data_IF_805185094334
#
_entry.id   IF_805185094334
#
_cell.length_a   1.000
_cell.length_b   1.000
_cell.length_c   1.000
_cell.angle_alpha   90.00
_cell.angle_beta   90.00
_cell.angle_gamma   90.00
#
_symmetry.space_group_name_H-M   'P 1'
#
loop_
_entity.id
_entity.type
_entity.pdbx_description
1 polymer ?
#
# COMPACT_ATOMS: atom_id res chain seq x y z
N UNK A 1 3.90 -83.56 0.48
CA UNK A 1 5.70 -83.25 1.06
C UNK A 1 6.44 -82.07 1.01
N UNK A 2 6.78 -81.89 1.88
CA UNK A 2 7.95 -81.55 2.40
C UNK A 2 8.09 -79.96 2.70
N UNK A 3 8.09 -79.09 3.73
CA UNK A 3 8.98 -78.87 5.06
C UNK A 3 9.50 -77.74 4.19
N UNK A 4 9.65 -76.58 4.84
CA UNK A 4 9.89 -76.00 6.27
C UNK A 4 10.71 -74.92 5.96
N UNK A 5 10.99 -73.91 7.03
CA UNK A 5 11.41 -73.78 8.65
C UNK A 5 11.29 -71.83 9.07
N UNK A 6 10.91 -72.16 9.88
CA UNK A 6 11.05 -70.67 11.14
C UNK A 6 12.13 -69.83 10.56
N UNK A 7 11.86 -68.35 10.97
CA UNK A 7 13.04 -67.91 11.57
C UNK A 7 12.30 -66.23 12.38
N UNK A 8 11.88 -66.61 13.31
CA UNK A 8 11.20 -65.36 14.00
C UNK A 8 12.59 -64.23 14.93
N UNK A 9 12.57 -63.41 14.60
CA UNK A 9 13.50 -62.49 15.78
C UNK A 9 12.99 -61.48 15.92
N UNK A 10 12.73 -61.05 17.24
CA UNK A 10 12.80 -60.46 18.38
C UNK A 10 12.34 -58.62 17.88
N UNK A 11 11.35 -58.17 18.78
CA UNK A 11 11.16 -57.10 19.17
C UNK A 11 12.08 -56.19 19.60
N UNK A 12 12.50 -55.00 18.69
CA UNK A 12 13.24 -53.70 19.46
C UNK A 12 11.79 -52.87 19.32
N UNK A 13 11.99 -52.46 21.15
CA UNK A 13 11.28 -50.86 21.08
C UNK A 13 12.38 -50.35 20.76
N UNK A 14 12.14 -48.84 20.28
CA UNK A 14 12.53 -47.65 20.02
C UNK A 14 11.54 -46.95 20.26
N UNK A 15 11.90 -46.04 21.08
CA UNK A 15 10.96 -45.03 21.72
C UNK A 15 11.52 -43.69 21.02
N UNK A 16 11.49 -43.25 19.92
CA UNK A 16 11.47 -41.86 18.91
C UNK A 16 10.94 -40.78 20.09
N UNK A 17 12.00 -39.95 20.65
CA UNK A 17 11.63 -38.77 20.88
C UNK A 17 11.46 -38.25 19.88
N UNK A 18 10.35 -36.89 19.94
CA UNK A 18 9.38 -36.05 19.30
C UNK A 18 10.23 -34.83 19.60
N UNK A 19 11.08 -34.94 18.40
CA UNK A 19 11.98 -34.25 18.44
C UNK A 19 11.46 -32.69 17.36
N UNK A 20 11.37 -31.35 18.32
CA UNK A 20 10.83 -30.38 18.61
C UNK A 20 11.47 -29.85 16.94
N UNK A 21 10.71 -29.53 15.88
CA UNK A 21 11.00 -29.40 14.21
C UNK A 21 10.11 -27.82 14.04
N UNK A 22 10.93 -26.59 15.41
CA UNK A 22 10.32 -25.26 14.61
C UNK A 22 11.16 -25.31 13.26
N UNK A 23 10.18 -25.36 12.42
CA UNK A 23 10.37 -24.63 11.04
C UNK A 23 10.76 -22.96 11.19
N UNK A 24 12.07 -22.88 11.35
CA UNK A 24 12.33 -21.13 11.08
C UNK A 24 11.91 -20.77 9.45
N UNK A 25 10.63 -20.53 9.60
CA UNK A 25 10.30 -19.52 8.80
C UNK A 25 11.10 -18.49 8.17
N UNK A 26 12.26 -18.35 7.23
CA UNK A 26 12.76 -17.08 6.74
C UNK A 26 12.05 -15.86 7.35
N UNK A 27 12.33 -15.19 7.91
CA UNK A 27 11.98 -13.92 8.03
C UNK A 27 12.62 -13.18 6.45
N UNK A 28 11.74 -12.30 5.80
CA UNK A 28 11.83 -12.12 4.59
C UNK A 28 12.60 -10.64 4.75
N UNK A 29 13.38 -10.29 4.48
CA UNK A 29 14.62 -9.41 4.54
C UNK A 29 14.07 -8.45 5.11
N UNK A 30 14.39 -7.93 6.08
CA UNK A 30 14.40 -7.27 6.65
C UNK A 30 14.49 -5.39 5.62
N UNK A 31 14.06 -4.93 5.37
CA UNK A 31 13.78 -3.60 4.68
C UNK A 31 14.63 -2.85 5.55
N UNK A 32 15.62 -2.47 5.29
CA UNK A 32 16.43 -2.15 6.15
C UNK A 32 16.31 -0.12 6.38
N UNK A 33 16.50 0.23 7.12
CA UNK A 33 15.83 1.44 7.40
C UNK A 33 17.10 2.71 6.83
N UNK A 34 16.04 3.63 6.13
CA UNK A 34 17.09 4.23 5.42
C UNK A 34 18.59 4.47 5.52
N UNK A 35 19.76 4.24 5.01
CA UNK A 35 20.83 4.48 4.95
C UNK A 35 20.54 6.24 4.99
N UNK A 36 22.08 7.21 5.53
CA UNK A 36 22.16 8.07 5.34
C UNK A 36 21.97 8.65 3.45
N UNK A 37 21.82 9.66 2.90
CA UNK A 37 21.79 9.54 1.70
C UNK A 37 23.31 10.45 1.04
N UNK A 38 23.94 10.01 0.91
CA UNK A 38 25.57 10.29 -0.05
C UNK A 38 25.44 11.67 -0.34
N UNK A 39 24.43 12.51 -0.14
CA UNK A 39 24.47 13.70 -0.63
C UNK A 39 24.51 15.21 0.81
N UNK A 40 24.56 14.57 1.72
CA UNK A 40 24.36 15.25 3.01
C UNK A 40 23.04 15.66 3.10
N UNK A 41 22.03 15.24 2.31
CA UNK A 41 20.52 15.95 2.19
C UNK A 41 19.62 14.97 3.55
N UNK A 42 18.66 15.29 3.93
CA UNK A 42 17.57 14.94 4.94
C UNK A 42 16.84 14.46 4.70
N UNK A 43 16.92 12.72 4.57
CA UNK A 43 16.26 11.43 3.56
C UNK A 43 14.69 11.66 4.47
N UNK A 44 13.39 11.28 3.61
CA UNK A 44 12.01 10.92 4.30
C UNK A 44 11.72 10.07 3.54
N UNK A 45 11.52 8.74 4.20
CA UNK A 45 10.96 7.43 3.81
C UNK A 45 9.56 7.31 3.85
N UNK A 46 8.70 7.52 2.79
CA UNK A 46 7.73 7.31 2.88
C UNK A 46 6.81 5.65 2.87
N UNK A 47 6.09 5.21 3.76
CA UNK A 47 5.54 4.03 3.80
C UNK A 47 3.99 3.85 3.94
N UNK A 48 3.53 3.78 2.26
CA UNK A 48 2.17 4.25 1.46
C UNK A 48 1.63 2.62 1.93
N UNK A 49 0.75 3.28 2.78
CA UNK A 49 -0.34 1.57 2.60
C UNK A 49 -1.43 1.85 2.00
N UNK A 50 -2.32 0.65 1.46
CA UNK A 50 -3.56 0.97 0.37
C UNK A 50 -4.37 0.50 1.87
N UNK A 51 -5.38 1.26 2.11
CA UNK A 51 -6.74 0.54 2.46
C UNK A 51 -7.25 -0.81 3.10
N UNK A 52 -7.39 -0.94 4.12
CA UNK A 52 -8.06 -2.45 4.01
C UNK A 52 -9.35 -2.43 3.12
N UNK A 53 -9.55 -3.83 3.11
CA UNK A 53 -10.70 -4.31 2.29
C UNK A 53 -11.86 -3.94 2.92
N UNK A 54 -12.76 -3.21 1.87
CA UNK A 54 -14.32 -2.38 1.86
C UNK A 54 -15.29 -3.25 1.29
N UNK A 55 -16.63 -3.10 2.10
CA UNK A 55 -17.77 -3.59 1.74
C UNK A 55 -18.03 -3.10 0.17
N UNK A 56 -17.31 -2.07 -0.68
CA UNK A 56 -17.77 -1.72 -1.90
C UNK A 56 -16.77 -2.67 -2.63
N UNK A 57 -15.35 -3.06 -2.29
CA UNK A 57 -14.50 -3.83 -2.72
C UNK A 57 -14.84 -5.34 -2.81
N UNK A 58 -15.30 -5.66 -1.73
CA UNK A 58 -16.47 -7.33 -1.88
C UNK A 58 -17.49 -7.18 -2.86
N UNK A 59 -18.11 -5.78 -3.19
CA UNK A 59 -19.11 -6.00 -4.24
C UNK A 59 -18.66 -5.40 -5.36
N UNK A 60 -17.89 -5.46 -5.84
CA UNK A 60 -17.02 -4.36 -7.03
C UNK A 60 -17.56 -3.28 -7.12
N UNK A 61 -17.53 -2.66 -6.71
CA UNK A 61 -18.10 -1.37 -6.56
C UNK A 61 -16.94 0.04 -6.91
N UNK A 62 -16.93 0.95 -7.94
CA UNK A 62 -16.11 1.72 -7.88
C UNK A 62 -16.43 2.51 -6.47
N UNK A 63 -15.15 3.20 -5.93
CA UNK A 63 -15.04 3.81 -4.74
C UNK A 63 -13.83 4.75 -5.01
N UNK A 64 -13.98 6.32 -5.02
CA UNK A 64 -13.60 7.04 -5.25
C UNK A 64 -13.46 8.09 -3.73
N UNK A 65 -14.34 9.05 -3.70
CA UNK A 65 -14.68 9.91 -2.56
C UNK A 65 -15.79 9.39 -1.78
N UNK A 66 -16.13 8.31 -2.69
CA UNK A 66 -17.76 7.77 -1.53
C UNK A 66 -16.99 6.66 -0.89
N UNK A 67 -17.75 6.51 -0.01
CA UNK A 67 -17.07 5.82 1.49
C UNK A 67 -18.28 4.52 1.72
N UNK A 68 -17.25 3.41 2.00
CA UNK A 68 -17.76 2.15 3.19
C UNK A 68 -16.58 1.63 4.05
N UNK A 69 -17.38 0.71 4.85
CA UNK A 69 -16.78 0.21 5.68
C UNK A 69 -15.89 -0.67 5.56
N UNK A 70 -14.54 -1.05 6.75
CA UNK A 70 -14.07 -1.76 5.95
C UNK A 70 -14.76 -3.29 6.63
N UNK A 71 -14.35 -4.54 5.37
CA UNK A 71 -14.86 -5.76 6.29
C UNK A 71 -13.74 -6.22 6.79
N UNK A 72 -14.80 -7.32 8.12
CA UNK A 72 -13.50 -7.98 9.09
C UNK A 72 -12.46 -8.54 8.48
N UNK A 73 -12.07 -8.71 7.09
CA UNK A 73 -10.92 -9.45 6.52
C UNK A 73 -9.88 -7.94 6.20
N UNK A 74 -10.58 -6.80 6.01
CA UNK A 74 -10.31 -5.33 5.95
C UNK A 74 -9.52 -5.12 7.43
N UNK A 75 -10.14 -5.01 8.00
CA UNK A 75 -9.24 -5.24 9.71
C UNK A 75 -8.55 -5.48 10.04
N UNK A 76 -8.39 -7.06 9.59
CA UNK A 76 -7.78 -7.82 10.06
C UNK A 76 -6.23 -7.59 9.32
N UNK A 77 -6.39 -7.39 8.46
CA UNK A 77 -4.99 -7.35 7.44
C UNK A 77 -4.33 -5.70 7.34
N UNK A 78 -5.58 -4.86 8.23
CA UNK A 78 -5.12 -3.51 8.35
C UNK A 78 -3.56 -3.89 9.72
N UNK A 79 -4.62 -4.67 10.88
CA UNK A 79 -4.07 -5.26 12.00
C UNK A 79 -2.78 -5.57 12.09
N UNK A 80 -3.00 -6.83 10.89
CA UNK A 80 -1.58 -7.73 10.57
C UNK A 80 -0.43 -6.26 10.48
N UNK A 81 -0.73 -5.95 9.18
CA UNK A 81 0.11 -4.36 8.71
C UNK A 81 0.70 -3.98 10.03
N UNK A 82 -0.15 -3.36 10.75
CA UNK A 82 0.81 -2.35 12.10
C UNK A 82 1.43 -3.47 12.95
N UNK A 83 0.82 -4.64 13.22
CA UNK A 83 1.97 -6.03 13.80
C UNK A 83 3.02 -6.01 12.78
N UNK A 84 3.68 -6.49 11.57
CA UNK A 84 4.74 -6.21 10.72
C UNK A 84 5.51 -5.16 10.54
N UNK A 85 4.54 -4.01 10.59
CA UNK A 85 5.53 -2.80 10.54
C UNK A 85 5.77 -2.71 12.37
N UNK A 86 5.51 -3.33 13.31
CA UNK A 86 6.37 -3.21 14.49
C UNK A 86 7.31 -3.76 14.80
N UNK A 87 6.93 -5.07 14.23
CA UNK A 87 8.02 -6.29 14.11
C UNK A 87 9.35 -6.26 13.33
N UNK A 88 9.20 -5.19 12.52
CA UNK A 88 10.00 -4.62 11.60
C UNK A 88 11.20 -3.70 12.39
N UNK A 89 10.81 -3.27 13.37
CA UNK A 89 10.91 -1.79 14.02
C UNK A 89 10.98 -0.88 13.29
N UNK A 90 10.08 -0.32 12.56
CA UNK A 90 10.32 0.60 12.03
C UNK A 90 9.12 1.79 13.14
N UNK A 91 10.12 3.22 13.18
CA UNK A 91 9.67 3.74 14.02
C UNK A 91 9.30 5.23 12.86
N UNK A 92 7.64 5.96 13.31
CA UNK A 92 7.59 6.51 12.30
C UNK A 92 7.32 8.56 12.89
N UNK A 93 8.29 9.14 11.90
CA UNK A 93 8.47 10.56 12.64
C UNK A 93 6.89 11.51 12.86
N UNK A 94 6.30 10.77 11.79
CA UNK A 94 4.55 11.14 11.29
C UNK A 94 3.90 10.41 10.63
N UNK A 95 2.19 10.13 10.63
CA UNK A 95 1.18 9.47 10.32
C UNK A 95 0.51 10.51 9.49
N UNK A 96 -0.09 9.98 8.41
CA UNK A 96 -1.34 10.96 7.49
C UNK A 96 -2.09 9.80 6.74
N UNK A 97 -3.24 10.32 6.94
CA UNK A 97 -4.05 9.62 6.53
C UNK A 97 -4.98 10.34 5.41
N UNK A 98 -5.81 9.49 4.19
CA UNK A 98 -6.59 10.47 3.56
C UNK A 98 -7.88 10.41 4.57
N UNK A 99 -8.80 11.56 4.48
CA UNK A 99 -9.66 11.89 5.61
C UNK A 99 -11.13 11.12 5.07
N UNK A 100 -11.12 9.90 4.05
CA UNK A 100 -12.28 9.03 3.85
C UNK A 100 -12.04 8.02 4.79
N UNK A 101 -13.31 7.82 5.44
CA UNK A 101 -13.85 6.77 6.32
C UNK A 101 -13.45 5.28 6.76
N UNK A 102 -12.63 4.87 5.80
CA UNK A 102 -12.08 3.38 5.14
C UNK A 102 -10.36 3.53 5.28
N UNK A 103 -9.68 4.52 5.06
CA UNK A 103 -8.37 5.44 5.15
C UNK A 103 -8.26 5.36 6.81
N UNK A 104 -9.03 6.23 7.15
CA UNK A 104 -9.27 6.40 8.65
C UNK A 104 -9.28 5.28 9.64
N UNK A 105 -10.20 4.54 9.23
CA UNK A 105 -10.35 3.50 10.07
C UNK A 105 -9.29 2.28 9.97
N UNK A 106 -8.39 2.05 8.54
CA UNK A 106 -7.34 1.08 8.46
C UNK A 106 -6.51 1.94 9.25
N UNK A 107 -5.96 3.47 9.12
CA UNK A 107 -5.01 3.87 10.11
C UNK A 107 -5.36 3.23 11.77
N UNK A 108 -6.15 3.61 11.89
CA UNK A 108 -6.82 3.25 13.41
C UNK A 108 -6.29 2.13 14.08
N UNK A 109 -6.91 1.12 13.08
CA UNK A 109 -6.58 -0.33 13.47
C UNK A 109 -5.54 -0.92 13.33
N UNK A 110 -4.40 -0.12 12.32
CA UNK A 110 -3.03 -0.28 11.87
C UNK A 110 -1.79 0.10 13.47
N UNK A 111 -2.17 0.95 13.59
CA UNK A 111 -1.74 1.66 14.91
C UNK A 111 -2.15 1.02 16.39
N UNK A 112 -2.97 1.10 16.39
CA UNK A 112 -3.50 0.15 17.91
C UNK A 112 -2.92 -1.01 17.56
N UNK A 113 -2.76 -1.82 16.40
CA UNK A 113 -1.98 -3.20 16.72
C UNK A 113 -0.66 -2.80 16.14
N UNK A 114 0.11 -2.24 16.34
CA UNK A 114 1.22 -1.71 16.37
C UNK A 114 1.62 -1.61 17.66
N UNK A 115 0.94 -0.64 18.45
CA UNK A 115 1.01 -0.40 19.82
C UNK A 115 1.06 -1.75 21.04
N UNK A 116 -0.20 -2.92 20.32
CA UNK A 116 -0.07 -4.00 21.38
C UNK A 116 1.23 -4.60 21.27
N UNK A 117 1.58 -4.74 19.94
CA UNK A 117 2.68 -6.06 20.20
C UNK A 117 4.56 -4.83 20.33
N UNK A 118 4.95 -3.76 20.25
CA UNK A 118 5.69 -2.89 20.47
C UNK A 118 4.88 -1.61 21.08
N UNK A 119 4.98 -1.64 22.14
CA UNK A 119 4.22 -0.66 22.72
C UNK A 119 5.06 0.20 23.48
N UNK A 120 6.65 -0.08 23.42
CA UNK A 120 8.12 0.81 23.11
C UNK A 120 7.76 1.99 22.11
N UNK A 121 7.98 1.51 20.91
CA UNK A 121 7.39 2.43 20.00
C UNK A 121 6.37 3.39 19.96
N UNK A 122 7.10 4.72 19.94
CA UNK A 122 6.38 6.15 19.97
C UNK A 122 5.37 6.09 19.18
N UNK A 123 4.26 6.51 19.08
CA UNK A 123 2.92 6.41 18.07
C UNK A 123 3.64 8.10 17.56
N UNK A 124 2.87 7.92 15.94
CA UNK A 124 3.29 9.39 15.57
C UNK A 124 1.94 9.92 15.57
N UNK A 125 1.97 11.55 15.79
CA UNK A 125 1.17 12.03 15.34
C UNK A 125 0.38 11.96 14.24
N UNK A 126 -1.28 11.66 14.14
CA UNK A 126 -1.84 11.69 13.14
C UNK A 126 -2.41 13.02 12.58
N UNK A 127 -2.21 12.87 10.90
CA UNK A 127 -2.92 14.11 10.38
C UNK A 127 -3.46 13.33 9.31
N UNK A 128 -4.88 14.14 9.19
CA UNK A 128 -6.02 13.53 7.90
C UNK A 128 -5.32 15.13 6.60
N UNK A 129 -5.13 14.36 5.50
CA UNK A 129 -4.86 15.01 4.56
C UNK A 129 -5.75 14.63 2.99
N UNK A 130 -6.96 15.84 2.82
CA UNK A 130 -7.88 15.40 1.52
C UNK A 130 -6.62 15.16 0.12
N UNK A 131 -5.47 15.89 0.12
CA UNK A 131 -4.70 15.30 -1.05
C UNK A 131 -4.41 13.72 -1.43
N UNK A 132 -4.48 13.26 -0.50
CA UNK A 132 -4.33 11.71 -0.75
C UNK A 132 -5.82 11.12 -0.83
N UNK A 133 -6.64 11.79 -0.94
CA UNK A 133 -8.23 11.15 -1.26
C UNK A 133 -7.68 10.18 -2.73
N UNK A 134 -8.69 9.43 -3.17
CA UNK A 134 -8.96 8.43 -3.99
C UNK A 134 -8.97 8.87 -5.38
N UNK A 135 -9.09 8.92 -6.34
CA UNK A 135 -9.02 9.33 -7.46
C UNK A 135 -10.90 9.63 -7.06
N UNK A 136 -11.36 11.09 -7.26
CA UNK A 136 -13.34 11.38 -7.58
C UNK A 136 -13.64 10.47 -8.82
N UNK A 137 -14.85 10.21 -9.08
CA UNK A 137 -14.94 9.22 -9.89
C UNK A 137 -16.25 10.06 -10.66
N UNK A 138 -16.71 11.18 -9.96
CA UNK A 138 -18.31 11.47 -10.29
C UNK A 138 -19.02 10.67 -10.38
N UNK A 139 -20.29 10.67 -11.32
CA UNK A 139 -21.42 9.73 -11.67
C UNK A 139 -20.88 8.26 -11.63
N UNK A 140 -19.50 8.18 -11.45
CA UNK A 140 -19.67 6.65 -11.95
C UNK A 140 -19.38 6.14 -10.25
N UNK A 141 -19.26 6.98 -9.04
CA UNK A 141 -19.36 6.79 -7.80
C UNK A 141 -20.02 5.36 -6.97
N UNK A 142 -19.69 4.63 -6.68
CA UNK A 142 -20.73 3.76 -5.82
C UNK A 142 -21.68 2.67 -6.70
N UNK A 143 -21.35 2.66 -8.63
CA UNK A 143 -21.46 2.06 -10.01
C UNK A 143 -21.23 0.71 -10.01
N UNK A 144 -21.45 0.36 -10.47
CA UNK A 144 -20.67 -1.26 -10.57
C UNK A 144 -19.29 -0.76 -11.58
N UNK A 145 -18.35 -1.85 -10.82
CA UNK A 145 -17.00 -1.52 -11.91
C UNK A 145 -17.29 -2.11 -13.25
N UNK A 146 -18.02 -2.67 -13.53
CA UNK A 146 -18.49 -3.10 -15.10
C UNK A 146 -18.36 -1.91 -15.85
N UNK A 147 -19.39 -0.99 -15.51
CA UNK A 147 -19.76 0.46 -16.06
C UNK A 147 -18.53 1.25 -16.25
N UNK A 148 -17.72 0.97 -15.11
CA UNK A 148 -16.11 1.88 -15.57
C UNK A 148 -14.97 1.19 -16.57
N UNK A 149 -15.44 0.05 -16.32
CA UNK A 149 -14.91 -0.76 -17.58
C UNK A 149 -15.27 -0.49 -19.00
N UNK A 150 -16.80 -0.08 -19.28
CA UNK A 150 -17.77 0.09 -20.03
C UNK A 150 -17.06 1.45 -20.60
N UNK A 151 -17.10 2.60 -19.88
CA UNK A 151 -16.74 3.79 -20.01
C UNK A 151 -15.57 4.38 -20.39
N UNK A 152 -14.20 3.51 -20.00
CA UNK A 152 -13.34 3.53 -20.87
C UNK A 152 -12.81 2.91 -22.17
N UNK A 153 -13.52 1.41 -22.08
CA UNK A 153 -13.74 0.94 -22.95
C UNK A 153 -13.90 2.23 -24.39
N UNK A 154 -15.30 2.36 -24.06
CA UNK A 154 -15.85 3.81 -25.26
C UNK A 154 -14.17 4.41 -25.51
N UNK A 155 -13.98 5.55 -24.47
CA UNK A 155 -13.02 6.41 -24.09
C UNK A 155 -11.71 6.25 -24.85
N UNK A 156 -11.59 4.81 -25.15
CA UNK A 156 -10.25 4.44 -25.87
C UNK A 156 -10.71 4.07 -27.26
N UNK A 157 -11.92 3.38 -27.48
CA UNK A 157 -12.78 2.89 -28.39
C UNK A 157 -12.02 1.66 -29.33
N UNK A 158 -11.40 0.70 -27.49
CA UNK A 158 -11.30 -0.70 -28.11
C UNK A 158 -11.09 -0.92 -26.48
N UNK A 159 -11.45 -2.47 -26.30
CA UNK A 159 -11.66 -3.08 -24.83
C UNK A 159 -10.09 -3.29 -24.54
N UNK A 160 -9.73 -2.35 -23.40
CA UNK A 160 -8.46 -2.37 -22.79
C UNK A 160 -7.88 -3.12 -21.87
N UNK A 161 -6.78 -3.87 -21.67
CA UNK A 161 -6.73 -4.40 -20.32
C UNK A 161 -6.62 -3.84 -19.53
N UNK A 162 -6.31 -4.14 -18.38
CA UNK A 162 -5.69 -3.17 -16.96
C UNK A 162 -4.57 -2.75 -17.05
N UNK A 163 -3.58 -3.53 -17.14
CA UNK A 163 -2.05 -3.35 -17.40
C UNK A 163 -1.96 -2.29 -18.64
N UNK A 164 -2.34 -2.10 -19.11
CA UNK A 164 -2.76 -0.75 -20.54
C UNK A 164 -3.35 0.15 -19.81
N UNK A 165 -4.48 0.58 -19.11
CA UNK A 165 -5.03 1.22 -18.36
C UNK A 165 -4.04 2.12 -17.35
N UNK A 166 -3.40 1.58 -16.93
CA UNK A 166 -2.38 1.62 -15.98
C UNK A 166 -0.85 2.06 -16.41
N UNK A 167 -0.09 2.30 -17.62
CA UNK A 167 0.83 2.86 -18.19
C UNK A 167 -0.02 3.94 -19.12
N UNK A 168 -1.53 3.98 -19.03
CA UNK A 168 -2.45 5.61 -19.43
C UNK A 168 -2.98 6.09 -19.02
N UNK A 169 -2.40 6.27 -17.14
CA UNK A 169 -3.40 6.80 -16.41
C UNK A 169 -3.55 7.88 -16.53
N UNK A 170 -2.54 8.99 -17.69
CA UNK A 170 -3.51 10.36 -18.07
C UNK A 170 -4.90 10.36 -18.10
N UNK A 171 -4.52 9.25 -19.39
CA UNK A 171 -5.58 9.68 -20.47
C UNK A 171 -6.81 8.74 -20.08
N UNK A 172 -6.26 7.68 -18.54
CA UNK A 172 -7.36 6.89 -18.28
C UNK A 172 -7.99 7.77 -17.13
N UNK A 173 -7.58 8.79 -16.36
CA UNK A 173 -8.22 9.29 -15.73
C UNK A 173 -9.15 10.55 -16.57
N UNK A 174 -8.62 11.40 -17.50
CA UNK A 174 -9.22 12.17 -18.25
C UNK A 174 -10.43 11.71 -19.45
N UNK A 175 -10.53 10.72 -19.80
CA UNK A 175 -11.33 9.76 -20.32
C UNK A 175 -12.76 10.08 -19.07
N UNK A 176 -12.60 9.09 -17.94
CA UNK A 176 -13.39 9.12 -16.71
C UNK A 176 -14.21 10.76 -16.52
N UNK A 177 -13.23 11.61 -16.49
CA UNK A 177 -13.26 13.30 -16.74
C UNK A 177 -14.46 13.45 -17.48
N UNK A 178 -14.10 13.13 -18.72
CA UNK A 178 -14.75 13.52 -19.79
C UNK A 178 -16.53 12.71 -20.03
N UNK A 179 -16.41 11.68 -19.74
CA UNK A 179 -17.61 11.11 -19.44
C UNK A 179 -18.67 11.74 -18.50
N UNK A 180 -18.04 12.36 -17.21
CA UNK A 180 -18.63 12.69 -16.21
C UNK A 180 -19.40 14.15 -16.16
N UNK A 181 -20.61 13.30 -16.36
CA UNK A 181 -21.52 14.82 -16.43
C UNK A 181 -22.02 15.65 -15.23
N UNK A 182 -21.23 14.99 -13.98
CA UNK A 182 -21.47 15.82 -12.74
C UNK A 182 -20.50 16.93 -12.69
N UNK A 183 -19.34 17.13 -13.50
CA UNK A 183 -18.40 17.87 -13.41
C UNK A 183 -17.39 17.76 -12.37
N UNK A 184 -17.21 16.41 -11.25
CA UNK A 184 -16.98 16.51 -10.28
C UNK A 184 -15.76 15.39 -9.84
N UNK A 185 -15.73 14.57 -11.63
CA UNK A 185 -14.65 13.52 -11.81
C UNK A 185 -13.14 14.56 -11.95
N UNK A 186 -11.89 14.24 -11.08
CA UNK A 186 -10.66 14.16 -11.36
C UNK A 186 -10.15 14.35 -13.03
N UNK A 187 -9.62 14.90 -13.38
CA UNK A 187 -8.73 15.08 -14.11
C UNK A 187 -6.91 14.64 -13.68
N UNK A 188 -6.16 14.12 -14.75
CA UNK A 188 -5.18 13.95 -14.71
C UNK A 188 -4.15 15.14 -13.41
N UNK A 189 -3.91 16.16 -14.37
CA UNK A 189 -3.50 17.05 -13.77
C UNK A 189 -3.56 17.51 -12.24
N UNK A 190 -4.91 17.47 -11.92
CA UNK A 190 -5.21 17.92 -10.57
C UNK A 190 -5.21 16.63 -9.38
N UNK A 191 -4.73 15.07 -10.23
CA UNK A 191 -4.33 14.24 -9.63
C UNK A 191 -3.08 14.46 -9.12
N UNK A 192 -2.28 14.85 -10.46
CA UNK A 192 -0.47 15.25 -10.46
C UNK A 192 -0.82 16.08 -9.02
N UNK A 193 -1.20 17.23 -9.66
CA UNK A 193 -0.84 18.32 -9.08
C UNK A 193 -0.98 18.25 -7.17
N UNK A 194 -2.31 18.09 -6.35
CA UNK A 194 -2.70 17.58 -5.54
C UNK A 194 -1.68 16.44 -4.80
N UNK A 195 -0.70 15.35 -5.47
CA UNK A 195 -0.28 14.12 -5.11
C UNK A 195 0.94 15.28 -4.41
N UNK A 196 1.75 15.40 -5.61
CA UNK A 196 2.71 16.23 -5.98
C UNK A 196 3.22 17.09 -4.39
N UNK A 197 1.79 18.43 -4.48
CA UNK A 197 2.03 19.20 -2.61
C UNK A 197 2.10 18.27 -1.92
N UNK A 198 1.32 17.35 -1.79
CA UNK A 198 1.75 16.71 -0.49
C UNK A 198 2.85 15.95 -0.33
N UNK A 199 3.27 15.35 -1.21
CA UNK A 199 4.82 14.66 -1.19
C UNK A 199 5.72 15.83 -0.75
N UNK A 200 5.98 16.49 -1.29
CA UNK A 200 6.86 18.08 -1.14
C UNK A 200 6.47 18.51 0.16
N UNK A 201 5.68 19.10 0.69
CA UNK A 201 5.24 19.85 1.85
C UNK A 201 5.27 18.38 2.97
N UNK A 202 4.95 17.43 2.87
CA UNK A 202 5.53 16.55 3.90
C UNK A 202 6.86 15.98 3.80
N UNK A 203 7.34 16.22 3.24
CA UNK A 203 9.18 15.70 2.89
C UNK A 203 9.69 17.28 3.71
N UNK A 204 9.34 18.44 3.01
CA UNK A 204 10.04 19.45 3.69
C UNK A 204 9.73 19.64 5.26
N UNK A 205 8.65 18.69 5.53
CA UNK A 205 8.57 19.28 7.42
C UNK A 205 8.83 18.10 8.08
N UNK A 206 9.10 17.18 8.07
CA UNK A 206 9.67 15.82 8.10
C UNK A 206 11.19 16.40 8.10
N UNK A 207 11.82 16.58 6.91
CA UNK A 207 13.06 16.73 7.09
C UNK A 207 13.36 18.03 8.19
N UNK A 208 13.00 19.07 8.19
CA UNK A 208 13.25 20.36 9.20
C UNK A 208 13.30 19.63 10.12
N UNK A 209 12.68 18.47 11.02
CA UNK A 209 12.56 18.04 12.01
C UNK A 209 13.22 16.53 12.56
N UNK A 210 14.29 16.55 11.06
CA UNK A 210 15.50 15.83 10.96
C UNK A 210 15.04 14.53 10.03
N UNK A 211 14.20 14.51 10.09
CA UNK A 211 14.15 13.14 8.28
C UNK A 211 13.08 11.98 8.91
N UNK A 212 13.46 11.05 8.53
CA UNK A 212 12.63 10.15 9.28
C UNK A 212 11.20 9.55 8.47
N UNK A 213 11.09 8.49 8.52
CA UNK A 213 9.99 7.78 8.23
C UNK A 213 8.57 8.43 8.45
N UNK A 214 7.82 7.95 7.68
CA UNK A 214 6.42 8.83 7.37
C UNK A 214 5.29 7.65 7.25
N UNK A 215 4.18 7.09 7.92
CA UNK A 215 3.13 6.57 7.12
C UNK A 215 2.00 7.31 6.48
N UNK A 216 1.61 6.43 5.63
CA UNK A 216 0.58 7.24 4.64
C UNK A 216 -0.22 5.63 4.28
N UNK A 217 -1.38 6.70 4.34
CA UNK A 217 -3.02 5.48 4.74
C UNK A 217 -3.67 5.94 3.47
N UNK A 218 -3.59 5.13 2.36
CA UNK A 218 -4.29 5.81 1.05
C UNK A 218 -5.02 4.61 0.04
N UNK A 219 -5.62 4.75 -0.97
CA UNK A 219 -5.75 4.51 -2.29
C UNK A 219 -5.05 3.22 -2.63
N UNK A 220 -5.92 2.69 -3.69
CA UNK A 220 -4.72 2.11 -5.11
C UNK A 220 -5.06 3.01 -6.10
N UNK A 221 -5.53 4.11 -6.33
CA UNK A 221 -4.72 4.51 -7.88
C UNK A 221 -4.78 5.97 -7.42
N UNK A 222 -4.19 6.59 -5.94
CA UNK A 222 -3.37 7.27 -5.74
C UNK A 222 -1.93 6.53 -5.93
N UNK A 223 -1.62 5.69 -5.34
CA UNK A 223 -0.61 4.66 -5.07
C UNK A 223 -0.07 4.35 -6.40
N UNK A 224 -0.83 3.88 -7.80
CA UNK A 224 -0.33 3.75 -8.65
C UNK A 224 -0.26 5.26 -9.28
N UNK A 225 -0.57 5.94 -9.15
CA UNK A 225 -0.51 7.55 -9.67
C UNK A 225 0.94 7.98 -9.42
N UNK A 226 1.21 7.52 -7.94
CA UNK A 226 2.49 8.20 -7.37
C UNK A 226 3.61 7.23 -8.15
N UNK A 227 3.64 5.58 -8.35
CA UNK A 227 4.37 4.92 -8.93
C UNK A 227 4.48 5.56 -10.57
N UNK A 228 3.72 5.73 -10.94
CA UNK A 228 3.37 6.70 -12.34
C UNK A 228 4.28 7.91 -12.82
N UNK A 229 3.89 8.67 -11.34
CA UNK A 229 5.04 10.12 -11.17
C UNK A 229 6.43 9.67 -11.07
N UNK A 230 6.80 8.51 -10.37
CA UNK A 230 8.15 8.44 -10.19
C UNK A 230 9.14 7.46 -11.14
N UNK A 231 8.17 6.28 -11.77
CA UNK A 231 8.83 5.37 -12.34
C UNK A 231 7.86 4.48 -13.11
N UNK A 232 7.56 5.17 -14.56
CA UNK A 232 5.86 4.75 -15.47
C UNK A 232 6.60 3.31 -15.95
N UNK A 233 8.04 3.04 -16.05
CA UNK A 233 8.10 1.46 -16.28
C UNK A 233 7.69 0.59 -15.34
N UNK A 234 7.53 0.95 -13.84
CA UNK A 234 7.10 0.19 -12.71
C UNK A 234 5.95 -0.07 -12.74
N UNK A 235 4.59 1.46 -13.22
CA UNK A 235 3.15 1.10 -13.02
C UNK A 235 2.79 -0.11 -12.67
N UNK A 236 3.10 -1.60 -13.92
CA UNK A 236 2.59 -2.70 -13.06
C UNK A 236 2.72 -3.55 -12.13
N UNK A 237 3.85 -3.18 -11.51
CA UNK A 237 4.59 -4.18 -10.22
C UNK A 237 4.14 -3.53 -8.95
N UNK A 238 3.10 -4.27 -8.58
CA UNK A 238 2.38 -5.19 -9.25
C UNK A 238 1.19 -4.45 -10.19
N UNK A 239 0.76 -5.62 -10.55
CA UNK A 239 -0.57 -5.01 -11.54
C UNK A 239 -1.41 -4.79 -10.84
N UNK A 240 -1.91 -5.13 -9.64
CA UNK A 240 -2.92 -5.25 -8.82
C UNK A 240 -2.05 -4.50 -7.86
N UNK A 241 -2.41 -3.41 -6.92
CA UNK A 241 -2.26 -2.70 -5.18
C UNK A 241 -3.09 -3.93 -4.64
N UNK A 242 -3.15 -4.71 -3.65
CA UNK A 242 -3.85 -5.53 -2.62
C UNK A 242 -3.86 -5.06 -1.88
N UNK A 243 -5.50 -4.51 -1.39
CA UNK A 243 -5.59 -3.90 0.40
C UNK A 243 -4.64 -3.98 1.65
N UNK A 244 -4.06 -3.41 2.08
CA UNK A 244 -3.16 -3.12 3.27
C UNK A 244 -1.78 -3.27 2.95
N UNK A 245 -1.38 -3.49 1.67
CA UNK A 245 -0.27 -3.51 1.09
C UNK A 245 0.56 -2.49 1.42
N UNK A 246 2.27 -2.78 1.23
CA UNK A 246 3.25 -1.56 1.45
C UNK A 246 3.67 -1.02 0.34
N UNK A 247 3.47 0.16 -0.22
CA UNK A 247 4.73 0.78 -0.98
C UNK A 247 5.68 1.82 -0.57
N UNK A 248 6.71 1.66 -0.81
CA UNK A 248 8.38 2.43 -0.43
C UNK A 248 8.40 3.49 -1.11
N UNK A 249 8.32 4.63 -1.21
CA UNK A 249 8.82 5.52 -1.63
C UNK A 249 9.44 6.55 -0.63
N UNK A 250 11.02 6.94 -1.01
CA UNK A 250 12.03 7.90 -0.61
C UNK A 250 12.43 9.05 -1.36
N UNK A 251 12.54 10.22 -0.71
CA UNK A 251 12.75 11.52 -0.64
C UNK A 251 14.43 11.42 -0.02
N UNK A 252 14.82 11.63 -0.88
CA UNK A 252 16.49 11.43 -0.87
C UNK A 252 16.64 13.07 0.11
N UNK A 253 16.64 14.16 -0.48
CA UNK A 253 16.60 15.50 0.56
C UNK A 253 15.41 16.50 0.60
N UNK A 254 14.46 16.07 1.77
CA UNK A 254 13.41 17.13 1.51
C UNK A 254 12.90 18.26 2.09
N UNK A 255 14.71 18.95 2.11
CA UNK A 255 15.04 20.43 2.36
C UNK A 255 14.74 20.91 0.98
N UNK A 256 14.91 20.00 -0.20
CA UNK A 256 15.48 20.60 -1.31
C UNK A 256 13.81 20.58 -2.08
N UNK A 257 12.41 19.89 -1.39
CA UNK A 257 11.45 19.89 -1.93
C UNK A 257 10.94 21.51 -1.81
N UNK A 258 10.52 21.91 -3.00
CA UNK A 258 9.76 23.35 -3.03
C UNK A 258 8.42 22.68 -3.60
N UNK A 259 7.47 24.08 -3.07
CA UNK A 259 6.47 24.08 -2.95
C UNK A 259 5.71 24.23 -5.00
N UNK A 260 5.59 23.49 -5.69
CA UNK A 260 4.82 23.91 -6.70
C UNK A 260 5.39 23.13 -8.30
N UNK A 261 6.06 22.38 -7.81
CA UNK A 261 6.73 21.14 -8.64
C UNK A 261 6.68 19.77 -8.39
N UNK A 262 6.15 18.41 -8.68
CA UNK A 262 6.51 17.17 -8.08
C UNK A 262 8.28 16.92 -8.82
N UNK A 263 9.29 17.12 -7.92
CA UNK A 263 10.60 17.05 -8.25
C UNK A 263 10.96 15.39 -8.32
N UNK A 264 10.28 14.88 -9.31
CA UNK A 264 10.92 13.79 -9.04
C UNK A 264 12.29 12.94 -9.34
N UNK A 265 13.14 13.86 -9.26
CA UNK A 265 14.16 13.25 -9.38
C UNK A 265 14.70 13.65 -7.93
N UNK A 266 14.08 13.77 -6.87
CA UNK A 266 14.59 13.89 -5.23
C UNK A 266 13.58 12.44 -4.86
N UNK A 267 12.66 11.61 -5.96
CA UNK A 267 11.90 10.32 -4.93
C UNK A 267 12.49 9.40 -5.93
N UNK A 268 12.61 8.21 -5.54
CA UNK A 268 13.05 6.85 -5.58
C UNK A 268 11.74 5.97 -5.12
N UNK A 269 11.31 5.46 -6.29
CA UNK A 269 10.80 4.42 -5.85
C UNK A 269 11.40 2.72 -5.81
N UNK A 270 10.86 2.59 -4.20
CA UNK A 270 11.38 1.38 -3.41
C UNK A 270 10.54 0.05 -3.82
N UNK A 271 10.02 -0.68 -2.94
CA UNK A 271 9.05 -2.00 -2.59
C UNK A 271 7.69 -1.23 -3.29
N UNK A 272 7.15 -2.46 -4.21
CA UNK A 272 5.82 -1.84 -4.41
C UNK A 272 4.96 -2.87 -3.80
N UNK A 273 3.76 -2.92 -3.38
CA UNK A 273 2.61 -3.01 -3.73
C UNK A 273 2.93 -4.52 -2.54
N UNK A 274 3.67 -4.38 -1.77
CA UNK A 274 4.41 -5.67 -0.97
C UNK A 274 3.05 -5.86 0.44
N UNK A 275 3.04 -7.41 0.51
CA UNK A 275 2.08 -8.13 1.39
C UNK A 275 2.94 -8.30 2.50
N UNK A 276 4.75 -8.71 2.62
CA UNK A 276 5.07 -9.27 3.52
C UNK A 276 4.85 -8.62 4.79
N UNK A 277 4.60 -7.80 5.16
CA UNK A 277 3.92 -6.94 6.84
C UNK A 277 2.74 -7.71 6.73
N UNK A 278 1.93 -8.39 6.24
CA UNK A 278 0.61 -8.89 6.63
C UNK A 278 1.01 -10.13 7.19
N UNK A 279 2.44 -10.77 7.05
CA UNK A 279 2.33 -12.45 7.40
C UNK A 279 1.71 -13.62 6.86
N UNK A 280 2.26 -14.63 6.80
CA UNK A 280 1.31 -15.87 6.46
C UNK A 280 -0.62 -15.38 6.33
N UNK A 281 -0.87 -15.33 5.42
CA UNK A 281 -2.29 -15.46 5.70
C UNK A 281 -2.42 -16.95 5.60
N UNK A 282 -3.27 -17.48 7.20
CA UNK A 282 -3.39 -18.65 7.16
C UNK A 282 -5.21 -18.70 7.06
#
# INVERSE_FOLDING_TARGET
>A
MVRGENGARALGNSTASAADGRFAVPLGEAIPAAAPSPSGGTPVTFYIVRHGQTEYNLKHLVQGWCDAPLTEAGVRDARACGRGLARAGIEFAAAYSSDLGRAVQTMGELLSARSEVAPELALPSRMLDSRIREWCYGDLEARPGTLMRDVLNEGFGCDMPFEELNVRLPETADAIKRWDASGKAEGWEQIAARLGGFYCDVARKVALSGGGNVLVVTHSFVIRSTMYLLDPARVNDPVKIENASVTKVTCDDGLACDAGAFPGALFTLGVTGSTSFLGSRL
#
